data_IF_813137693961
#
_entry.id   IF_813137693961
#
_cell.length_a   1.000
_cell.length_b   1.000
_cell.length_c   1.000
_cell.angle_alpha   90.00
_cell.angle_beta   90.00
_cell.angle_gamma   90.00
#
_symmetry.space_group_name_H-M   'P 1'
#
loop_
_entity.id
_entity.type
_entity.pdbx_description
1 polymer ?
#
# COMPACT_ATOMS: atom_id res chain seq x y z
N UNK A 1 -22.55 -18.63 8.86
CA UNK A 1 -21.55 -17.97 7.96
C UNK A 1 -19.85 -17.22 9.14
N UNK A 2 -19.37 -17.79 8.50
CA UNK A 2 -17.85 -17.17 8.81
C UNK A 2 -16.93 -16.83 8.13
N UNK A 3 -16.19 -15.83 7.85
CA UNK A 3 -14.98 -15.73 7.16
C UNK A 3 -13.45 -15.47 7.99
N UNK A 4 -12.39 -15.40 7.08
CA UNK A 4 -11.45 -15.54 7.77
C UNK A 4 -10.47 -14.45 6.30
N UNK A 5 -10.23 -13.21 7.06
CA UNK A 5 -9.29 -12.04 6.08
C UNK A 5 -7.90 -11.90 6.52
N UNK A 6 -7.17 -12.90 6.11
CA UNK A 6 -5.54 -12.16 5.93
C UNK A 6 -5.59 -11.36 5.15
N UNK A 7 -4.26 -10.62 6.09
CA UNK A 7 -3.65 -9.48 5.21
C UNK A 7 -1.91 -9.54 5.49
N UNK A 8 -1.33 -9.09 4.57
CA UNK A 8 0.27 -9.07 4.93
C UNK A 8 0.51 -6.94 3.82
N UNK A 9 0.71 -6.78 4.45
CA UNK A 9 0.88 -5.20 3.65
C UNK A 9 2.49 -4.68 3.81
N UNK A 10 3.34 -4.64 2.84
CA UNK A 10 4.51 -4.00 2.90
C UNK A 10 4.26 -2.47 2.26
N UNK A 11 5.42 -1.36 2.91
CA UNK A 11 4.63 -0.66 2.91
C UNK A 11 6.49 0.55 3.09
N UNK A 12 6.56 1.57 1.58
CA UNK A 12 8.03 2.27 2.05
C UNK A 12 7.46 2.93 1.83
N UNK A 13 8.55 4.19 2.14
CA UNK A 13 8.75 5.64 2.06
C UNK A 13 9.87 6.53 1.90
N UNK A 14 9.99 7.14 0.45
CA UNK A 14 11.50 7.93 0.83
C UNK A 14 10.88 9.51 0.58
N UNK A 15 11.85 10.29 1.26
CA UNK A 15 11.86 11.89 1.05
C UNK A 15 12.84 12.22 0.81
N UNK A 16 13.40 12.96 0.02
CA UNK A 16 13.97 13.68 -0.46
C UNK A 16 13.97 15.43 -0.65
N UNK A 17 14.70 16.03 0.25
CA UNK A 17 14.58 17.31 0.51
C UNK A 17 16.09 18.14 0.29
N UNK A 18 15.60 18.89 -1.09
CA UNK A 18 17.20 20.36 -1.29
C UNK A 18 18.72 19.12 -1.55
N UNK A 19 18.20 18.11 -2.32
CA UNK A 19 19.35 17.12 -3.07
C UNK A 19 19.34 16.04 -1.72
N UNK A 20 18.65 16.28 -0.30
CA UNK A 20 19.26 15.16 0.70
C UNK A 20 18.15 14.00 1.04
N UNK A 21 18.47 13.03 0.96
CA UNK A 21 17.55 12.04 1.17
C UNK A 21 17.17 12.16 3.21
N UNK A 22 15.91 12.36 2.88
CA UNK A 22 15.94 13.12 4.63
C UNK A 22 15.07 11.50 5.34
N UNK A 23 14.11 11.03 5.08
CA UNK A 23 13.32 9.65 5.61
C UNK A 23 13.61 8.49 4.34
N UNK A 24 13.70 7.76 4.95
CA UNK A 24 13.37 6.39 4.17
C UNK A 24 13.13 5.19 5.10
N UNK A 25 12.01 5.02 4.93
CA UNK A 25 10.98 3.69 5.95
C UNK A 25 10.88 2.58 5.02
N UNK A 26 10.53 1.69 6.07
CA UNK A 26 10.12 0.59 5.40
C UNK A 26 9.36 -0.09 6.11
N UNK A 27 8.13 -0.31 6.30
CA UNK A 27 7.44 -1.54 7.23
C UNK A 27 6.65 -2.65 6.31
N UNK A 28 6.25 -3.61 7.47
CA UNK A 28 5.23 -4.68 7.46
C UNK A 28 4.51 -5.02 8.11
N UNK A 29 3.10 -5.08 7.64
CA UNK A 29 1.90 -5.38 8.99
C UNK A 29 1.40 -6.77 8.44
N UNK A 30 0.83 -7.35 9.66
CA UNK A 30 0.15 -8.59 9.27
C UNK A 30 -0.57 -8.60 9.62
N UNK A 31 -1.93 -9.82 9.44
CA UNK A 31 -3.07 -9.86 10.73
C UNK A 31 -4.05 -11.23 10.05
N UNK A 32 -4.49 -11.37 11.15
CA UNK A 32 -5.93 -12.14 10.58
C UNK A 32 -7.06 -11.65 11.79
N UNK A 33 -8.03 -10.71 10.56
CA UNK A 33 -9.95 -11.18 10.80
C UNK A 33 -10.24 -12.20 10.99
N UNK A 34 -10.83 -12.59 11.88
CA UNK A 34 -12.27 -13.70 11.90
C UNK A 34 -13.72 -12.56 12.27
N UNK A 35 -14.77 -12.96 10.98
CA UNK A 35 -15.94 -12.76 11.56
C UNK A 35 -16.83 -13.73 11.19
N UNK A 36 -17.94 -13.79 12.17
CA UNK A 36 -18.29 -14.71 12.91
C UNK A 36 -20.26 -14.20 12.24
N UNK A 37 -21.51 -14.84 11.74
CA UNK A 37 -22.45 -14.12 11.27
C UNK A 37 -23.31 -15.68 11.88
N UNK A 38 -24.14 -15.34 12.97
CA UNK A 38 -25.19 -16.17 13.83
C UNK A 38 -26.44 -15.42 13.86
N UNK A 39 -27.21 -15.55 12.56
CA UNK A 39 -29.02 -14.67 12.62
C UNK A 39 -28.92 -13.42 12.24
N UNK A 40 -29.07 -12.69 13.40
CA UNK A 40 -28.77 -11.37 13.11
C UNK A 40 -27.64 -10.53 13.78
N UNK A 41 -26.71 -11.62 14.48
CA UNK A 41 -25.62 -11.19 15.30
C UNK A 41 -24.19 -11.24 14.50
N UNK A 42 -23.64 -10.18 14.64
CA UNK A 42 -22.31 -10.37 14.52
C UNK A 42 -20.64 -10.52 15.29
N UNK A 43 -20.27 -11.48 15.59
CA UNK A 43 -19.05 -11.10 16.11
C UNK A 43 -17.54 -11.25 15.11
N UNK A 44 -16.50 -10.10 15.54
CA UNK A 44 -15.54 -10.18 15.38
C UNK A 44 -14.78 -10.31 16.15
N UNK A 45 -13.11 -10.56 15.63
CA UNK A 45 -11.77 -10.65 15.97
C UNK A 45 -10.95 -10.51 15.42
N UNK A 46 -10.01 -9.98 15.98
CA UNK A 46 -8.43 -9.89 14.80
C UNK A 46 -6.97 -10.32 16.17
N UNK A 47 -6.25 -10.75 15.46
CA UNK A 47 -4.76 -11.01 15.94
C UNK A 47 -3.63 -10.50 14.83
N UNK A 48 -2.68 -10.17 15.39
CA UNK A 48 -1.14 -9.85 14.41
C UNK A 48 -0.06 -11.29 14.40
N UNK A 49 -0.38 -11.81 15.77
CA UNK A 49 0.12 -13.62 15.85
C UNK A 49 -0.59 -14.20 15.10
N UNK A 50 0.04 -14.62 14.13
CA UNK A 50 -0.66 -16.00 13.13
C UNK A 50 -0.37 -17.21 13.78
N UNK A 51 0.58 -17.47 14.68
CA UNK A 51 0.15 -18.72 15.28
C UNK A 51 -1.30 -19.30 15.42
N UNK A 52 -0.91 -20.58 15.35
CA UNK A 52 -2.33 -21.79 15.46
C UNK A 52 -3.29 -21.36 16.44
N UNK A 53 -2.41 -21.22 17.71
CA UNK A 53 -2.84 -21.07 19.02
C UNK A 53 -3.79 -19.50 19.04
N UNK A 54 -3.23 -18.52 18.55
CA UNK A 54 -3.65 -17.23 18.77
C UNK A 54 -4.61 -16.81 17.45
N UNK A 55 -4.68 -17.66 16.02
CA UNK A 55 -5.98 -17.67 15.51
C UNK A 55 -6.86 -18.56 15.77
N UNK A 56 -6.65 -19.75 16.46
CA UNK A 56 -7.46 -20.48 17.08
C UNK A 56 -8.59 -19.43 17.89
N UNK A 57 -7.91 -19.02 19.28
CA UNK A 57 -8.47 -17.86 19.98
C UNK A 57 -9.03 -16.61 19.72
N UNK A 58 -8.57 -16.50 18.60
CA UNK A 58 -9.51 -15.66 17.40
C UNK A 58 -11.10 -15.89 17.12
N UNK A 59 -10.93 -16.95 16.62
CA UNK A 59 -11.76 -17.39 15.80
C UNK A 59 -13.14 -17.47 17.07
N UNK A 60 -12.44 -18.01 18.02
CA UNK A 60 -13.74 -18.92 19.49
C UNK A 60 -13.92 -17.18 19.94
N UNK A 61 -13.74 -16.40 20.11
CA UNK A 61 -13.73 -15.33 20.60
C UNK A 61 -14.62 -14.48 19.66
N UNK A 62 -14.57 -14.71 18.50
CA UNK A 62 -16.07 -14.22 17.39
C UNK A 62 -16.72 -14.60 17.16
N UNK A 63 -17.11 -16.64 17.76
CA UNK A 63 -18.12 -17.13 17.55
C UNK A 63 -18.75 -16.98 19.03
N UNK A 64 -17.96 -16.74 20.06
CA UNK A 64 -18.75 -16.03 21.13
C UNK A 64 -19.02 -14.98 21.26
N UNK A 65 -18.93 -14.21 20.71
CA UNK A 65 -19.12 -12.59 20.33
C UNK A 65 -20.87 -12.68 19.54
N UNK A 66 -20.74 -13.44 18.49
CA UNK A 66 -22.19 -14.06 17.86
C UNK A 66 -22.82 -14.82 18.43
N UNK A 67 -22.53 -15.34 20.10
CA UNK A 67 -23.53 -16.39 21.07
C UNK A 67 -23.57 -17.55 20.00
N UNK A 68 -22.76 -17.95 18.69
CA UNK A 68 -23.49 -19.30 17.80
C UNK A 68 -21.89 -20.26 19.09
N UNK A 69 -22.94 -21.41 19.61
CA UNK A 69 -21.97 -22.25 20.48
C UNK A 69 -22.06 -23.83 19.16
N UNK A 70 -22.25 -23.82 18.17
CA UNK A 70 -22.08 -24.82 17.37
C UNK A 70 -21.33 -25.00 16.46
N UNK A 71 -20.52 -26.06 17.20
CA UNK A 71 -19.58 -26.51 16.32
C UNK A 71 -19.79 -27.35 14.57
N UNK A 72 -19.42 -26.38 13.55
CA UNK A 72 -19.76 -27.14 12.55
C UNK A 72 -18.02 -27.92 11.96
N UNK A 73 -18.39 -28.98 11.06
CA UNK A 73 -17.26 -30.03 10.66
C UNK A 73 -16.75 -29.17 9.67
N UNK A 74 -15.41 -29.14 9.54
CA UNK A 74 -14.36 -28.34 8.61
C UNK A 74 -15.02 -28.61 7.93
N UNK A 75 -15.20 -27.56 6.79
CA UNK A 75 -15.11 -27.68 5.39
C UNK A 75 -14.38 -27.37 4.82
N UNK A 76 -13.93 -28.19 3.29
CA UNK A 76 -12.76 -27.61 2.46
C UNK A 76 -12.79 -26.86 1.66
N UNK A 77 -11.81 -26.08 1.72
CA UNK A 77 -11.74 -24.58 0.83
C UNK A 77 -10.66 -24.68 -0.58
N UNK A 78 -11.54 -24.54 -1.35
CA UNK A 78 -11.35 -24.37 -2.65
C UNK A 78 -10.98 -22.98 -3.75
N UNK A 79 -10.13 -22.91 -4.20
CA UNK A 79 -9.59 -21.60 -4.79
C UNK A 79 -10.84 -21.21 -5.66
N UNK A 80 -10.93 -20.02 -5.66
CA UNK A 80 -12.16 -19.18 -6.60
C UNK A 80 -11.64 -18.66 -7.27
N UNK A 81 -11.94 -18.35 -9.07
CA UNK A 81 -11.17 -17.45 -9.70
C UNK A 81 -11.77 -16.14 -9.39
N UNK A 82 -10.84 -15.10 -9.65
CA UNK A 82 -10.60 -13.80 -9.18
C UNK A 82 -10.42 -12.56 -10.02
N UNK A 83 -11.68 -11.79 -10.64
CA UNK A 83 -11.59 -11.27 -11.76
C UNK A 83 -10.50 -10.06 -10.87
N UNK A 84 -8.85 -10.18 -11.58
CA UNK A 84 -8.15 -9.33 -10.71
C UNK A 84 -7.83 -7.99 -11.79
N UNK A 85 -8.01 -7.07 -10.74
CA UNK A 85 -8.42 -5.55 -11.58
C UNK A 85 -6.76 -5.03 -11.63
N UNK A 86 -5.74 -5.69 -10.50
CA UNK A 86 -4.52 -4.94 -10.73
C UNK A 86 -3.43 -6.35 -11.61
N UNK A 87 -2.68 -6.07 -12.05
CA UNK A 87 -1.63 -6.47 -12.58
C UNK A 87 -0.73 -7.29 -11.56
N UNK A 88 -0.46 -8.31 -11.33
CA UNK A 88 0.52 -8.57 -10.55
C UNK A 88 2.36 -8.64 -10.71
N UNK A 89 2.82 -8.63 -12.18
CA UNK A 89 3.77 -8.25 -12.74
C UNK A 89 4.21 -6.34 -11.81
N UNK A 90 3.12 -5.60 -11.29
CA UNK A 90 3.36 -4.41 -11.18
C UNK A 90 3.73 -4.31 -9.36
N UNK A 91 3.83 -5.90 -9.08
CA UNK A 91 4.29 -6.04 -7.24
C UNK A 91 6.11 -5.98 -7.41
N UNK A 92 6.56 -5.42 -8.37
CA UNK A 92 8.03 -4.98 -8.41
C UNK A 92 8.31 -4.38 -7.09
N UNK A 93 9.17 -4.73 -6.12
CA UNK A 93 9.44 -3.49 -5.14
C UNK A 93 10.94 -3.08 -5.56
N UNK A 94 10.59 -1.49 -5.93
CA UNK A 94 12.34 -1.13 -6.53
C UNK A 94 12.75 -1.15 -5.05
N UNK A 95 14.48 -1.66 -5.25
CA UNK A 95 15.17 -1.53 -4.55
C UNK A 95 15.71 0.21 -3.93
N UNK A 96 16.22 -0.16 -2.38
CA UNK A 96 16.13 1.49 -2.07
C UNK A 96 17.10 2.48 -2.92
N UNK A 97 18.17 1.72 -3.59
CA UNK A 97 19.00 2.85 -4.86
C UNK A 97 18.02 3.43 -6.15
N UNK A 98 16.83 2.50 -6.44
CA UNK A 98 16.61 2.58 -7.59
C UNK A 98 15.28 3.98 -7.23
N UNK A 99 14.67 3.30 -6.17
CA UNK A 99 13.83 4.54 -5.30
C UNK A 99 14.47 6.03 -5.41
N UNK A 100 15.84 6.13 -4.65
CA UNK A 100 16.47 7.05 -4.79
C UNK A 100 16.87 7.79 -6.16
N UNK A 101 17.01 7.08 -6.90
CA UNK A 101 17.60 7.21 -8.72
C UNK A 101 15.83 8.27 -9.02
N UNK A 102 15.08 7.77 -8.50
CA UNK A 102 13.65 8.57 -9.46
C UNK A 102 13.49 9.70 -8.44
N UNK A 103 13.50 10.49 -6.88
CA UNK A 103 13.61 11.60 -6.25
C UNK A 103 15.06 12.23 -7.04
N UNK A 104 16.08 12.08 -7.01
CA UNK A 104 16.79 12.21 -7.41
C UNK A 104 16.59 12.67 -8.95
N UNK A 105 16.28 12.20 -9.95
CA UNK A 105 15.89 12.47 -11.22
C UNK A 105 14.90 13.92 -10.81
N UNK A 106 13.72 13.44 -10.10
CA UNK A 106 12.79 14.55 -9.96
C UNK A 106 12.90 15.72 -9.38
N UNK A 107 14.16 15.56 -8.83
CA UNK A 107 15.12 17.01 -7.79
C UNK A 107 15.63 17.42 -8.84
N UNK A 108 16.53 16.90 -10.02
CA UNK A 108 17.75 17.46 -11.09
C UNK A 108 16.50 18.05 -12.23
N UNK A 109 15.23 17.61 -12.44
CA UNK A 109 14.76 17.89 -13.48
C UNK A 109 14.01 19.42 -13.42
N UNK A 110 13.74 19.35 -12.08
CA UNK A 110 12.93 20.61 -11.36
C UNK A 110 14.20 21.88 -11.37
N UNK A 111 15.24 21.70 -10.70
CA UNK A 111 16.40 22.51 -10.89
C UNK A 111 16.75 23.48 -11.92
N UNK A 112 16.71 21.95 -13.16
CA UNK A 112 17.15 22.33 -14.49
C UNK A 112 15.89 23.07 -15.16
N UNK A 113 14.66 22.89 -15.10
CA UNK A 113 13.58 23.69 -15.40
C UNK A 113 13.29 25.30 -14.99
N UNK A 114 13.86 26.00 -14.30
CA UNK A 114 13.90 27.29 -14.15
C UNK A 114 14.67 27.50 -12.87
N UNK A 115 15.96 28.59 -12.88
CA UNK A 115 17.21 28.98 -12.20
C UNK A 115 16.53 29.77 -11.23
N UNK A 116 15.10 29.69 -11.06
CA UNK A 116 14.68 30.69 -9.68
C UNK A 116 14.24 29.40 -8.38
N UNK A 117 14.90 28.38 -8.90
CA UNK A 117 14.01 27.40 -8.14
C UNK A 117 15.17 26.81 -7.27
N UNK A 118 14.52 27.30 -5.87
CA UNK A 118 15.21 27.63 -4.95
C UNK A 118 15.35 25.99 -4.27
N UNK A 119 14.23 25.32 -3.65
CA UNK A 119 13.43 24.55 -3.20
C UNK A 119 12.78 23.50 -3.43
N UNK A 120 13.48 21.90 -3.68
CA UNK A 120 12.86 21.36 -4.09
C UNK A 120 12.32 19.71 -2.99
N UNK A 121 11.06 19.08 -3.03
CA UNK A 121 10.77 18.21 -2.27
C UNK A 121 10.40 17.38 -3.32
N UNK A 122 10.81 15.91 -3.20
CA UNK A 122 10.14 14.69 -3.40
C UNK A 122 10.14 13.51 -2.66
N UNK A 123 9.17 13.14 -3.02
CA UNK A 123 8.02 11.60 -1.95
C UNK A 123 7.85 10.74 -3.07
N UNK A 124 8.23 9.99 -2.75
CA UNK A 124 8.09 8.29 -3.44
C UNK A 124 6.74 7.78 -1.96
N UNK A 125 6.15 7.10 -2.73
CA UNK A 125 5.59 5.52 -1.43
C UNK A 125 5.22 4.37 -2.16
N UNK A 126 5.06 4.03 -1.65
CA UNK A 126 4.76 2.30 -2.37
C UNK A 126 4.28 1.39 -1.36
N UNK A 127 3.07 0.69 -0.82
CA UNK A 127 2.26 -0.56 -0.49
C UNK A 127 1.75 -1.38 -1.77
N UNK A 128 1.90 -2.58 -0.91
CA UNK A 128 1.59 -3.63 -1.54
C UNK A 128 0.77 -4.52 -0.52
N UNK A 129 -0.51 -4.62 -0.26
CA UNK A 129 -1.09 -5.62 0.23
C UNK A 129 -1.60 -6.73 -0.69
N UNK A 130 -1.10 -7.94 0.15
CA UNK A 130 -1.97 -9.37 -0.13
C UNK A 130 -2.75 -9.59 0.78
N UNK A 131 -3.82 -10.10 0.07
CA UNK A 131 -4.99 -10.36 0.65
C UNK A 131 -5.36 -11.71 0.44
N UNK A 132 -6.12 -12.58 1.74
CA UNK A 132 -6.72 -14.27 1.55
C UNK A 132 -8.13 -13.96 1.88
N UNK A 133 -8.87 -14.12 1.76
CA UNK A 133 -10.19 -14.49 2.20
C UNK A 133 -10.61 -15.67 2.04
N UNK A 134 -10.92 -16.99 3.24
CA UNK A 134 -11.61 -18.15 3.12
C UNK A 134 -12.83 -17.83 3.86
N UNK A 135 -13.91 -18.39 3.64
CA UNK A 135 -15.30 -18.67 4.03
C UNK A 135 -15.73 -20.02 4.32
N UNK A 136 -16.50 -19.95 5.07
CA UNK A 136 -17.51 -21.90 5.91
C UNK A 136 -18.38 -22.22 4.74
N UNK A 137 -18.55 -20.99 3.60
CA UNK A 137 -19.04 -21.57 1.94
C UNK A 137 -17.85 -22.91 1.56
N UNK A 138 -16.81 -23.04 1.56
CA UNK A 138 -15.50 -23.34 0.97
C UNK A 138 -15.02 -22.41 -0.42
N UNK A 139 -15.44 -20.79 0.28
CA UNK A 139 -14.28 -20.16 -0.90
C UNK A 139 -13.03 -19.66 -0.29
N UNK A 140 -12.06 -19.88 -0.97
CA UNK A 140 -10.63 -19.40 -0.78
C UNK A 140 -10.44 -18.29 -1.93
N UNK A 141 -10.08 -17.24 -2.12
CA UNK A 141 -9.90 -16.09 -2.82
C UNK A 141 -8.38 -15.28 -2.11
N UNK A 142 -7.71 -15.40 -3.18
CA UNK A 142 -6.29 -14.94 -2.78
C UNK A 142 -6.23 -12.92 -3.83
N UNK A 143 -6.11 -12.46 -3.28
CA UNK A 143 -5.78 -11.00 -4.10
C UNK A 143 -4.52 -10.12 -4.07
N UNK A 144 -3.76 -9.39 -4.97
CA UNK A 144 -2.79 -8.96 -4.58
C UNK A 144 -2.96 -6.74 -5.16
N UNK A 145 -2.93 -6.18 -4.07
CA UNK A 145 -3.03 -4.67 -4.65
C UNK A 145 -2.00 -3.60 -4.35
N UNK A 146 -0.90 -3.36 -5.36
CA UNK A 146 -0.18 -2.87 -5.55
C UNK A 146 -0.66 -1.19 -5.04
N UNK A 147 -0.06 -0.52 -4.58
CA UNK A 147 -0.22 0.78 -4.67
C UNK A 147 0.89 1.94 -4.82
N UNK A 148 1.11 3.03 -5.59
CA UNK A 148 2.62 3.91 -5.92
C UNK A 148 2.17 4.95 -5.68
N UNK A 149 3.14 5.83 -5.57
CA UNK A 149 2.81 7.71 -5.29
C UNK A 149 3.90 8.15 -5.53
N UNK A 150 4.54 9.34 -6.75
CA UNK A 150 5.05 10.26 -6.78
C UNK A 150 4.17 11.46 -6.25
N UNK A 151 5.09 12.78 -5.13
CA UNK A 151 5.05 13.86 -5.65
C UNK A 151 5.80 14.60 -5.34
N UNK A 152 5.83 15.86 -6.33
CA UNK A 152 7.10 16.47 -5.79
C UNK A 152 6.52 18.15 -5.80
N UNK A 153 7.15 18.53 -4.78
CA UNK A 153 7.16 20.16 -4.86
C UNK A 153 8.02 21.33 -4.50
N UNK A 154 8.07 22.59 -5.13
CA UNK A 154 9.17 23.19 -5.52
C UNK A 154 8.46 24.41 -4.94
N UNK A 155 9.46 25.21 -4.76
CA UNK A 155 9.63 26.29 -3.87
C UNK A 155 10.44 27.49 -5.06
N UNK A 156 10.09 28.46 -5.88
CA UNK A 156 11.04 29.13 -6.65
C UNK A 156 11.13 30.74 -6.26
N UNK A 157 11.66 31.48 -6.03
CA UNK A 157 11.95 32.78 -5.70
C UNK A 157 12.49 33.63 -6.37
N UNK A 158 11.50 34.95 -7.06
CA UNK A 158 12.34 35.94 -7.45
C UNK A 158 11.87 38.01 -6.64
N UNK A 159 13.11 37.95 -6.82
CA UNK A 159 12.71 39.38 -6.33
C UNK A 159 11.90 39.73 -5.00
N UNK A 160 12.31 38.62 -4.01
CA UNK A 160 11.86 38.15 -2.97
C UNK A 160 10.75 37.62 -2.77
N UNK A 161 9.78 37.57 -3.85
CA UNK A 161 8.28 37.27 -3.67
C UNK A 161 8.88 35.50 -3.79
N UNK A 162 8.27 34.60 -3.07
CA UNK A 162 7.90 33.20 -3.33
C UNK A 162 7.07 32.39 -3.75
N UNK A 163 7.13 31.23 -4.45
CA UNK A 163 5.83 30.65 -5.08
C UNK A 163 5.91 29.62 -4.58
N UNK A 164 4.89 28.74 -4.43
CA UNK A 164 4.90 27.07 -4.47
C UNK A 164 4.24 26.56 -5.50
N UNK A 165 4.59 25.55 -6.16
CA UNK A 165 3.95 24.52 -7.21
C UNK A 165 3.74 23.32 -6.29
N UNK A 166 2.75 22.25 -6.68
CA UNK A 166 3.55 20.86 -6.28
C UNK A 166 2.57 19.92 -7.59
N UNK A 167 2.96 19.01 -8.04
CA UNK A 167 2.61 17.39 -8.87
C UNK A 167 2.38 16.57 -8.65
N UNK A 168 1.82 16.02 -9.08
CA UNK A 168 2.19 14.00 -8.73
C UNK A 168 1.19 13.00 -9.67
N UNK A 169 1.35 11.96 -9.12
CA UNK A 169 0.56 10.63 -9.53
C UNK A 169 1.06 9.69 -8.97
N UNK A 170 -0.14 8.23 -9.50
CA UNK A 170 0.10 7.10 -8.85
C UNK A 170 -1.35 6.52 -9.33
N UNK A 171 -1.16 5.40 -8.55
CA UNK A 171 -2.25 4.35 -8.50
C UNK A 171 -2.49 3.25 -7.96
N UNK A 172 -2.86 2.29 -8.01
CA UNK A 172 -2.98 0.46 -8.48
C UNK A 172 -2.17 0.04 -9.42
N UNK A 173 -0.64 0.27 -9.54
CA UNK A 173 -0.06 0.17 -10.69
C UNK A 173 1.72 -0.18 -9.75
N UNK A 174 2.66 -0.76 -10.07
CA UNK A 174 3.73 -0.41 -10.06
C UNK A 174 4.76 0.42 -10.70
N UNK A 175 6.01 0.29 -10.68
CA UNK A 175 6.98 0.84 -11.27
C UNK A 175 7.35 1.49 -12.78
N UNK A 176 6.52 0.55 -13.50
CA UNK A 176 6.01 0.86 -15.02
C UNK A 176 5.07 1.92 -14.97
N UNK A 177 4.61 2.53 -13.96
CA UNK A 177 3.88 3.98 -14.18
C UNK A 177 5.05 5.05 -14.68
N UNK A 178 6.26 5.43 -14.31
CA UNK A 178 7.38 5.70 -14.77
C UNK A 178 8.12 5.86 -16.38
N UNK A 179 7.09 4.49 -17.22
CA UNK A 179 7.12 4.47 -18.44
C UNK A 179 6.57 5.52 -19.35
N UNK A 180 5.26 5.74 -18.58
CA UNK A 180 4.30 7.00 -19.32
C UNK A 180 4.53 8.39 -18.85
N UNK A 181 5.17 8.46 -17.80
CA UNK A 181 5.08 9.40 -16.54
C UNK A 181 6.42 9.63 -16.02
N UNK A 182 7.53 9.61 -16.53
CA UNK A 182 8.54 9.89 -15.87
C UNK A 182 8.61 10.85 -14.80
N UNK A 183 9.25 10.77 -13.16
CA UNK A 183 9.62 11.89 -12.00
C UNK A 183 9.83 13.16 -12.56
N UNK A 184 10.53 13.73 -13.79
CA UNK A 184 11.06 15.12 -14.80
C UNK A 184 9.64 15.22 -15.25
N UNK A 185 8.34 14.74 -15.43
CA UNK A 185 7.15 15.11 -15.64
C UNK A 185 6.50 15.82 -14.16
N UNK A 186 6.28 15.53 -13.85
CA UNK A 186 6.01 16.28 -12.20
C UNK A 186 6.90 16.84 -12.14
N UNK A 187 8.03 16.96 -11.92
CA UNK A 187 9.05 18.26 -11.54
C UNK A 187 9.03 19.35 -12.16
N UNK A 188 8.51 18.86 -13.94
CA UNK A 188 8.25 20.32 -14.37
C UNK A 188 6.62 21.08 -14.18
N UNK A 189 5.75 20.35 -14.18
CA UNK A 189 4.40 20.27 -13.27
C UNK A 189 3.96 21.15 -12.48
N UNK A 190 5.14 20.68 -11.35
CA UNK A 190 5.35 21.80 -9.87
C UNK A 190 6.34 22.96 -10.33
N UNK A 191 7.18 22.94 -11.07
CA UNK A 191 8.30 23.93 -11.08
C UNK A 191 7.35 25.37 -12.14
#
# INVERSE_FOLDING_TARGET
FADLYFEHETTSSLLLEEGIIRTASAGVTCGLGVRVVSGERTGYAYTDDLSWPAMARAAETAAHIASDSRTLPPQPVSPAPVDRRYSETSVGVLSLPERIALVERADRAARGYDPRVEKVIASLAEETRRIRIASSTGVLVEDVQPLFSIRVSVIASEKGVRREGSAGGGGRIGPEFFESKPPGHFAREAA
#
